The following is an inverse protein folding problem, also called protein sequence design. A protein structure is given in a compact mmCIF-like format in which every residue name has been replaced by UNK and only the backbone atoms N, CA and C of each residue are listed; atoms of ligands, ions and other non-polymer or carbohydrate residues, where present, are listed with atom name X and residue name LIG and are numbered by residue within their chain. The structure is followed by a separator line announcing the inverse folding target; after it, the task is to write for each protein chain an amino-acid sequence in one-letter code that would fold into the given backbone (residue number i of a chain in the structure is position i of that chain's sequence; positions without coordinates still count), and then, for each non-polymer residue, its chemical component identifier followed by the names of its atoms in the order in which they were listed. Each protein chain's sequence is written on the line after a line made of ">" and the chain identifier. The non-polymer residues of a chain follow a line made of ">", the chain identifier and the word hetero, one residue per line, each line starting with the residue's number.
data_IF_110064482098
#
_entry.id   IF_110064482098
#
_cell.length_a   1.000
_cell.length_b   1.000
_cell.length_c   1.000
_cell.angle_alpha   90.00
_cell.angle_beta   90.00
_cell.angle_gamma   90.00
#
_symmetry.space_group_name_H-M   'P 1'
#
loop_
_entity.id
_entity.type
_entity.pdbx_description
1 polymer ?
#
# COMPACT_ATOMS: atom_id res chain seq x y z
N UNK A 1 -0.23 -0.81 -16.69
CA UNK A 1 1.54 -1.29 -16.23
C UNK A 1 2.09 -0.40 -17.25
N UNK A 2 2.32 0.38 -17.96
CA UNK A 2 3.09 1.06 -19.01
C UNK A 2 3.95 2.06 -18.52
N UNK A 3 4.18 2.93 -17.14
CA UNK A 3 4.63 4.05 -16.99
C UNK A 3 6.12 3.46 -16.58
N UNK A 4 6.07 2.80 -15.14
CA UNK A 4 6.97 2.40 -14.43
C UNK A 4 8.25 1.10 -15.43
N UNK A 5 7.31 0.18 -16.01
CA UNK A 5 8.55 -0.89 -16.93
C UNK A 5 9.02 0.40 -18.02
N UNK A 6 8.55 1.57 -18.22
CA UNK A 6 9.37 1.94 -19.33
C UNK A 6 10.37 3.06 -18.85
N UNK A 7 9.84 3.20 -17.28
CA UNK A 7 10.98 3.98 -16.48
C UNK A 7 12.56 3.41 -16.18
N UNK A 8 12.42 2.07 -15.84
CA UNK A 8 13.11 1.16 -15.72
C UNK A 8 13.32 1.13 -13.80
N UNK A 9 11.22 1.37 -13.66
CA UNK A 9 11.21 1.58 -12.12
C UNK A 9 10.76 0.10 -11.16
N UNK A 10 11.68 -0.09 -10.30
CA UNK A 10 11.12 -0.86 -9.44
C UNK A 10 9.89 -1.31 -8.94
N UNK A 11 8.81 -2.00 -9.35
CA UNK A 11 7.68 -2.24 -8.64
C UNK A 11 7.99 -2.61 -6.73
N UNK A 12 7.12 -1.73 -6.31
CA UNK A 12 7.53 -2.06 -4.50
C UNK A 12 6.38 -2.68 -4.07
N UNK A 13 5.03 -2.93 -4.53
CA UNK A 13 3.99 -3.60 -4.05
C UNK A 13 2.57 -3.64 -5.07
N UNK A 14 1.54 -3.66 -4.49
CA UNK A 14 0.34 -3.77 -5.36
C UNK A 14 -0.85 -3.67 -4.34
N UNK A 15 -1.89 -2.19 -4.34
CA UNK A 15 -3.05 -1.93 -2.78
C UNK A 15 -4.30 -2.63 -3.57
N UNK A 16 -4.83 -3.01 -3.13
CA UNK A 16 -6.24 -3.89 -3.28
C UNK A 16 -7.01 -2.47 -3.12
N UNK A 17 -7.87 -2.18 -4.52
CA UNK A 17 -9.38 -1.19 -4.17
C UNK A 17 -10.20 -1.50 -3.74
N UNK A 18 -10.44 -1.05 -1.97
CA UNK A 18 -11.21 -1.32 -1.14
C UNK A 18 -12.08 -0.35 -0.68
N UNK A 19 -13.44 0.09 -1.03
CA UNK A 19 -14.31 0.99 -1.10
C UNK A 19 -14.20 1.79 0.30
N UNK A 20 -13.69 1.23 1.12
CA UNK A 20 -14.19 2.05 2.50
C UNK A 20 -12.77 2.37 2.85
N UNK A 21 -11.67 2.06 2.42
CA UNK A 21 -10.41 3.04 2.45
C UNK A 21 -10.79 4.49 1.68
N UNK A 22 -11.18 4.03 0.47
CA UNK A 22 -11.46 4.98 -0.57
C UNK A 22 -12.38 6.50 0.08
N UNK A 23 -13.13 5.74 0.70
CA UNK A 23 -14.36 6.64 1.63
C UNK A 23 -13.82 7.53 3.08
N UNK A 24 -12.91 6.55 3.91
CA UNK A 24 -11.73 6.85 4.48
C UNK A 24 -10.98 7.96 4.08
N UNK A 25 -10.35 7.71 3.27
CA UNK A 25 -9.78 9.03 2.25
C UNK A 25 -10.33 10.02 2.16
N UNK A 26 -11.37 10.52 1.47
CA UNK A 26 -12.04 11.13 1.11
C UNK A 26 -12.73 11.76 2.78
N UNK A 27 -12.95 11.25 3.34
CA UNK A 27 -13.49 11.74 5.20
C UNK A 27 -12.02 12.42 5.30
N UNK A 28 -10.67 12.13 5.00
CA UNK A 28 -9.05 12.33 6.18
C UNK A 28 -9.02 11.82 6.95
N UNK A 29 -9.99 10.19 7.48
CA UNK A 29 -9.68 9.60 8.42
C UNK A 29 -8.57 8.34 7.76
N UNK A 30 -8.21 7.59 8.61
CA UNK A 30 -6.94 6.68 8.52
C UNK A 30 -7.24 5.21 9.56
N UNK A 31 -8.69 4.97 9.62
CA UNK A 31 -8.90 3.97 10.84
C UNK A 31 -8.47 2.37 10.41
N UNK A 32 -8.03 2.45 9.05
CA UNK A 32 -7.49 1.41 8.40
C UNK A 32 -6.14 1.14 8.64
N UNK A 33 -5.28 1.74 9.39
CA UNK A 33 -4.08 1.88 9.84
C UNK A 33 -4.12 0.73 11.00
N UNK A 34 -5.04 1.46 11.81
CA UNK A 34 -5.69 0.23 13.32
C UNK A 34 -5.20 -0.94 12.75
N UNK A 35 -6.56 -1.53 11.62
CA UNK A 35 -6.72 -2.80 11.46
C UNK A 35 -5.97 -3.84 10.45
N UNK A 36 -5.28 -3.84 11.62
CA UNK A 36 -4.09 -4.93 11.10
C UNK A 36 -3.94 -6.42 10.12
N UNK A 37 -5.24 -6.83 9.88
CA UNK A 37 -5.82 -7.52 9.38
C UNK A 37 -6.59 -7.79 8.04
N UNK A 38 -6.49 -6.00 7.62
CA UNK A 38 -7.13 -5.74 6.27
C UNK A 38 -6.03 -5.68 5.21
N UNK A 39 -6.62 -6.51 3.95
CA UNK A 39 -5.32 -6.55 2.91
C UNK A 39 -5.16 -5.30 2.82
N UNK A 40 -5.95 -3.85 2.40
CA UNK A 40 -5.04 -3.04 2.53
C UNK A 40 -3.63 -2.85 3.48
N UNK A 41 -4.37 -2.96 4.74
CA UNK A 41 -3.08 -2.74 5.42
C UNK A 41 -1.96 -3.17 5.75
N UNK A 42 -2.28 -5.08 5.23
CA UNK A 42 -0.85 -5.49 5.39
C UNK A 42 -0.13 -5.20 3.79
N UNK A 43 -0.69 -4.81 2.91
CA UNK A 43 0.43 -4.76 1.34
C UNK A 43 0.47 -4.08 2.01
N UNK A 44 0.25 -2.34 2.33
CA UNK A 44 0.47 -1.07 2.66
C UNK A 44 1.93 -1.37 3.24
N UNK A 45 1.58 -1.85 4.43
CA UNK A 45 2.87 -1.92 5.44
C UNK A 45 4.17 -3.09 5.06
N UNK A 46 4.06 -3.80 4.05
CA UNK A 46 4.93 -4.62 3.13
C UNK A 46 5.92 -3.77 2.14
N UNK A 47 5.07 -2.29 1.45
CA UNK A 47 5.42 -1.46 0.59
C UNK A 47 6.06 -0.45 1.89
N UNK A 48 5.89 -0.27 3.00
CA UNK A 48 6.38 0.59 3.33
C UNK A 48 8.33 0.24 4.40
N UNK A 49 7.97 -1.44 4.74
CA UNK A 49 9.06 -2.31 5.17
C UNK A 49 10.20 -2.00 3.63
N UNK A 50 9.78 -2.27 2.27
CA UNK A 50 10.50 -2.33 1.87
C UNK A 50 11.21 -1.07 1.62
N UNK A 51 10.48 0.27 1.40
CA UNK A 51 10.99 1.61 1.40
C UNK A 51 12.09 1.79 2.30
N UNK A 52 11.68 1.30 3.66
CA UNK A 52 12.90 1.32 4.76
C UNK A 52 13.89 0.70 4.95
N UNK A 53 13.61 -0.24 3.75
CA UNK A 53 15.55 -1.25 3.71
C UNK A 53 14.88 -2.59 5.41
N UNK A 54 13.72 -2.79 5.48
CA UNK A 54 13.47 -3.38 6.91
C UNK A 54 13.42 -4.67 6.24
N UNK A 55 12.59 -4.93 5.14
CA UNK A 55 11.88 -5.84 4.41
C UNK A 55 12.89 -7.20 4.14
N UNK A 56 13.17 -8.41 5.16
CA UNK A 56 13.69 -9.71 5.00
C UNK A 56 12.98 -10.50 4.49
N UNK A 57 13.18 -11.08 3.29
CA UNK A 57 12.11 -12.52 2.68
C UNK A 57 12.18 -13.36 3.86
#
# INVERSE_FOLDING_TARGET
>A
MVTAKKAGLRLLGSLPLEPDIVLEGDNGTVNWMEQKDLPYTVNFTKIIDEVKGEFRP
#
